data_IF_829100734986
#
_entry.id   IF_829100734986
#
_cell.length_a   1.000
_cell.length_b   1.000
_cell.length_c   1.000
_cell.angle_alpha   90.00
_cell.angle_beta   90.00
_cell.angle_gamma   90.00
#
_symmetry.space_group_name_H-M   'P 1'
#
loop_
_entity.id
_entity.type
_entity.pdbx_description
1 polymer ?
#
# COMPACT_ATOMS: atom_id res chain seq x y z
N UNK A 1 38.03 -3.98 -7.61
CA UNK A 1 36.77 -4.19 -8.18
C UNK A 1 36.47 -2.79 -7.26
N UNK A 2 35.91 -2.11 -8.40
CA UNK A 2 35.34 -0.38 -7.95
C UNK A 2 34.43 -0.38 -7.05
N UNK A 3 34.98 0.37 -5.91
CA UNK A 3 33.72 0.96 -5.07
C UNK A 3 33.01 1.87 -6.21
N UNK A 4 31.65 1.93 -6.09
CA UNK A 4 30.86 3.12 -6.52
C UNK A 4 30.28 3.93 -4.80
N UNK A 5 31.08 4.96 -4.97
CA UNK A 5 30.66 5.97 -3.64
C UNK A 5 29.43 6.37 -4.07
N UNK A 6 28.24 6.47 -3.59
CA UNK A 6 27.57 7.37 -3.85
C UNK A 6 27.34 8.49 -2.99
N UNK A 7 27.14 10.05 -3.89
CA UNK A 7 27.51 11.14 -3.55
C UNK A 7 25.90 11.63 -3.18
N UNK A 8 25.12 11.26 -2.00
CA UNK A 8 24.26 12.18 -1.54
C UNK A 8 23.99 13.52 -2.02
N UNK A 9 24.07 13.98 -2.79
CA UNK A 9 23.84 15.92 -3.34
C UNK A 9 22.96 16.23 -2.48
N UNK A 10 23.01 16.95 -1.18
CA UNK A 10 21.95 17.83 -0.44
C UNK A 10 21.81 19.02 -1.16
N UNK A 11 20.61 19.12 -2.37
CA UNK A 11 20.28 20.41 -2.45
C UNK A 11 19.09 21.04 -1.51
N UNK A 12 19.92 21.57 -0.62
CA UNK A 12 18.90 23.40 -0.07
C UNK A 12 18.01 24.03 -0.78
N UNK A 13 17.13 23.66 -0.88
CA UNK A 13 15.73 24.52 -1.18
C UNK A 13 15.82 25.81 -0.84
N UNK A 14 16.35 26.58 -1.24
CA UNK A 14 16.04 28.34 -1.61
C UNK A 14 14.48 28.65 -1.36
N UNK A 15 13.95 29.05 -0.76
CA UNK A 15 12.19 29.13 -0.65
C UNK A 15 12.68 30.49 -1.02
N UNK A 16 11.57 30.15 -2.69
CA UNK A 16 11.12 31.81 -3.57
C UNK A 16 9.96 31.25 -2.69
N UNK A 17 9.50 32.19 -2.11
CA UNK A 17 8.08 33.03 -1.58
C UNK A 17 7.84 34.09 -2.74
N UNK A 18 7.14 33.10 -3.70
CA UNK A 18 5.82 33.33 -4.38
C UNK A 18 4.83 32.77 -4.38
N UNK A 19 3.98 34.06 -3.49
CA UNK A 19 2.61 33.63 -3.33
C UNK A 19 2.03 32.47 -4.46
N UNK A 20 1.79 31.40 -4.21
CA UNK A 20 1.19 30.05 -4.91
C UNK A 20 1.53 28.74 -4.21
N UNK A 21 1.53 28.66 -2.76
CA UNK A 21 1.56 27.84 -2.44
C UNK A 21 0.91 26.06 -2.74
N UNK A 22 -0.18 26.19 -3.60
CA UNK A 22 -0.72 24.80 -4.31
C UNK A 22 -1.01 25.23 -5.26
N UNK A 23 -1.22 23.54 -5.92
CA UNK A 23 -1.45 23.46 -7.62
C UNK A 23 -2.61 23.59 -7.35
N UNK A 24 -3.54 24.77 -6.48
CA UNK A 24 -5.18 24.56 -6.42
C UNK A 24 -5.11 26.30 -6.77
N UNK A 25 -4.36 27.24 -6.77
CA UNK A 25 -4.09 28.23 -7.75
C UNK A 25 -3.70 28.75 -8.99
N UNK A 26 -4.42 27.84 -10.03
CA UNK A 26 -3.87 28.26 -11.43
C UNK A 26 -3.89 29.61 -12.44
N UNK A 27 -2.73 30.08 -12.04
CA UNK A 27 -2.64 31.51 -12.99
C UNK A 27 -1.66 31.25 -14.17
N UNK A 28 -1.12 29.98 -14.31
CA UNK A 28 -0.44 30.01 -15.39
C UNK A 28 -1.04 29.74 -17.16
N UNK A 29 0.10 29.65 -18.17
CA UNK A 29 -0.21 29.32 -19.36
C UNK A 29 0.56 28.18 -20.60
N UNK A 30 1.11 27.95 -19.75
CA UNK A 30 1.74 26.24 -20.09
C UNK A 30 0.32 25.30 -20.59
N UNK A 31 0.89 24.48 -21.44
CA UNK A 31 0.23 23.35 -21.30
C UNK A 31 -0.31 22.39 -20.19
N UNK A 32 -1.24 21.82 -20.21
CA UNK A 32 -1.66 21.35 -18.70
C UNK A 32 -0.44 19.45 -19.51
N UNK A 33 -0.05 18.66 -18.23
CA UNK A 33 0.98 17.94 -18.01
C UNK A 33 -0.29 16.43 -18.53
N UNK A 34 0.33 15.66 -19.27
CA UNK A 34 -0.75 14.38 -19.42
C UNK A 34 0.21 13.32 -19.08
N UNK A 35 -0.34 12.20 -19.57
CA UNK A 35 -0.22 10.60 -19.29
C UNK A 35 0.60 10.70 -18.07
N UNK A 36 0.27 11.06 -17.00
CA UNK A 36 0.67 11.20 -15.79
C UNK A 36 0.05 9.61 -14.78
N UNK A 37 1.15 9.21 -14.44
CA UNK A 37 1.01 7.31 -13.97
C UNK A 37 1.90 6.85 -13.22
N UNK A 38 1.54 6.22 -12.03
CA UNK A 38 2.23 5.62 -10.91
C UNK A 38 3.04 4.70 -12.02
N UNK A 39 4.36 5.02 -11.78
CA UNK A 39 5.18 3.52 -12.61
C UNK A 39 5.51 2.56 -11.68
N UNK A 40 4.47 1.09 -11.76
CA UNK A 40 4.48 -0.29 -10.77
C UNK A 40 5.85 -0.59 -10.83
N UNK A 41 6.52 -0.83 -11.73
CA UNK A 41 7.72 -1.48 -11.86
C UNK A 41 8.93 -0.79 -11.02
N UNK A 42 8.86 0.88 -11.14
CA UNK A 42 9.90 0.94 -10.68
C UNK A 42 9.38 1.81 -8.66
N UNK A 43 8.53 1.87 -8.86
CA UNK A 43 7.75 1.70 -7.68
C UNK A 43 7.94 0.40 -6.44
N UNK A 44 8.41 0.86 -5.38
CA UNK A 44 8.77 -0.18 -4.12
C UNK A 44 8.59 0.43 -2.85
N UNK A 45 8.33 -0.63 -1.83
CA UNK A 45 8.41 -0.44 -0.56
C UNK A 45 7.06 0.82 -0.28
N UNK A 46 7.68 1.96 0.08
CA UNK A 46 6.98 3.04 0.42
C UNK A 46 7.68 4.48 -0.91
N UNK A 47 8.15 3.94 -1.53
CA UNK A 47 8.85 4.56 -2.56
C UNK A 47 8.03 4.53 -4.02
N UNK A 48 7.44 5.59 -4.21
CA UNK A 48 6.62 6.03 -5.24
C UNK A 48 6.87 6.84 -6.44
N UNK A 49 7.20 6.05 -7.57
CA UNK A 49 7.61 6.89 -9.10
C UNK A 49 6.66 7.29 -9.73
N UNK A 50 6.72 8.29 -10.17
CA UNK A 50 5.34 8.85 -10.92
C UNK A 50 6.04 9.19 -12.52
N UNK A 51 5.43 8.91 -13.39
CA UNK A 51 5.82 9.29 -14.51
C UNK A 51 4.65 9.76 -15.57
N UNK A 52 4.86 11.08 -16.63
CA UNK A 52 4.48 11.71 -17.28
C UNK A 52 5.05 11.79 -18.70
N UNK A 53 4.11 12.26 -19.38
CA UNK A 53 4.70 12.53 -21.40
C UNK A 53 4.90 13.52 -20.98
N UNK A 54 6.58 13.52 -21.55
CA UNK A 54 7.63 14.94 -21.71
C UNK A 54 7.05 15.73 -22.85
N UNK A 55 6.90 17.40 -22.02
CA UNK A 55 7.21 18.18 -22.71
C UNK A 55 8.38 18.62 -23.39
N UNK A 56 7.64 19.11 -24.64
CA UNK A 56 9.52 19.90 -25.21
C UNK A 56 9.93 21.13 -24.19
N UNK A 57 11.58 20.30 -23.90
CA UNK A 57 12.41 21.23 -23.09
C UNK A 57 12.57 22.57 -23.25
N UNK A 58 12.46 23.12 -24.97
CA UNK A 58 12.30 24.60 -25.10
C UNK A 58 11.46 25.06 -24.38
N UNK A 59 9.88 24.61 -24.24
CA UNK A 59 8.88 25.05 -23.73
C UNK A 59 8.88 25.25 -22.35
N UNK A 60 9.02 24.13 -21.20
CA UNK A 60 9.61 24.02 -20.03
C UNK A 60 11.04 24.05 -19.28
N UNK A 61 11.31 24.48 -17.97
CA UNK A 61 12.28 24.38 -17.27
C UNK A 61 12.46 23.24 -16.54
N UNK A 62 11.10 22.48 -16.07
CA UNK A 62 10.72 21.46 -15.44
C UNK A 62 9.48 21.35 -14.64
N UNK A 63 9.10 20.35 -13.57
CA UNK A 63 7.83 19.41 -13.69
C UNK A 63 8.05 19.96 -12.11
N UNK A 64 6.42 20.61 -11.45
CA UNK A 64 6.41 20.13 -10.24
C UNK A 64 5.18 18.65 -9.75
N UNK A 65 5.85 17.98 -8.82
CA UNK A 65 4.99 16.72 -8.21
C UNK A 65 4.44 16.86 -7.04
N UNK A 66 3.08 16.86 -7.45
CA UNK A 66 1.87 17.01 -6.25
C UNK A 66 1.47 16.17 -5.81
N UNK A 67 1.41 16.33 -4.30
CA UNK A 67 0.68 15.55 -4.11
C UNK A 67 -1.14 16.13 -3.01
N UNK A 68 -1.96 14.67 -2.98
CA UNK A 68 -3.14 15.17 -2.03
C UNK A 68 -3.31 14.00 -1.42
N UNK A 69 -4.40 14.00 -0.38
CA UNK A 69 -4.46 12.60 0.70
C UNK A 69 -6.24 12.08 -0.27
N UNK A 70 -6.67 12.97 -0.20
CA UNK A 70 -8.14 13.16 -0.45
C UNK A 70 -8.57 13.30 -2.24
N UNK A 71 -9.68 13.37 -2.70
CA UNK A 71 -10.23 13.63 -3.87
C UNK A 71 -10.18 15.59 -3.71
N UNK A 72 -10.09 16.01 -2.50
CA UNK A 72 -10.34 17.27 -2.30
C UNK A 72 -9.58 18.03 -0.96
N UNK A 73 -9.06 19.07 -0.81
CA UNK A 73 -7.98 19.64 0.04
C UNK A 73 -6.98 19.84 -1.12
N UNK A 74 -6.29 21.27 -0.32
CA UNK A 74 -5.00 21.67 -0.84
C UNK A 74 -3.81 20.21 -1.56
N UNK A 75 -3.39 20.58 -2.61
CA UNK A 75 -1.82 19.62 -3.10
C UNK A 75 -0.71 20.29 -2.21
N UNK A 76 0.31 19.53 -1.93
CA UNK A 76 1.44 20.10 -1.35
C UNK A 76 2.50 19.43 -2.24
N UNK A 77 3.48 20.10 -2.39
CA UNK A 77 4.62 19.70 -3.48
C UNK A 77 5.66 18.40 -2.69
N UNK A 78 5.76 17.05 -3.42
CA UNK A 78 6.56 16.43 -3.36
C UNK A 78 8.02 16.44 -3.59
N UNK A 79 7.90 16.75 -4.64
CA UNK A 79 9.24 16.84 -5.68
C UNK A 79 9.29 18.29 -6.71
N UNK A 80 10.38 18.57 -6.68
CA UNK A 80 11.10 19.35 -8.07
C UNK A 80 12.05 18.70 -9.54
N UNK A 81 11.08 18.55 -10.65
CA UNK A 81 11.97 17.63 -11.26
C UNK A 81 12.00 18.03 -12.50
N UNK A 82 13.44 17.87 -13.16
CA UNK A 82 14.18 18.48 -14.47
C UNK A 82 13.51 17.62 -15.73
N UNK A 83 12.84 16.07 -14.89
CA UNK A 83 12.64 15.11 -16.44
C UNK A 83 11.48 14.37 -16.13
N UNK A 84 10.72 14.07 -17.04
CA UNK A 84 9.60 13.41 -17.20
C UNK A 84 9.17 12.05 -16.34
N UNK A 85 9.65 12.38 -14.80
CA UNK A 85 9.63 11.61 -13.74
C UNK A 85 10.34 11.78 -12.55
N UNK A 86 9.40 11.99 -11.35
CA UNK A 86 9.56 12.15 -10.07
C UNK A 86 9.61 10.89 -8.81
N UNK A 87 10.08 11.50 -7.80
CA UNK A 87 10.21 9.84 -6.70
C UNK A 87 9.17 10.78 -5.48
N UNK A 88 8.90 10.13 -4.73
CA UNK A 88 8.20 10.58 -3.45
C UNK A 88 7.70 9.17 -2.23
N UNK A 89 8.65 9.40 -1.45
CA UNK A 89 8.86 8.65 -0.03
C UNK A 89 7.23 8.87 0.73
N UNK A 90 6.36 8.13 -0.03
CA UNK A 90 5.10 7.82 1.05
C UNK A 90 5.02 7.17 2.32
N UNK A 91 4.26 8.52 3.04
CA UNK A 91 3.71 8.09 4.29
C UNK A 91 2.39 7.12 5.10
N UNK A 92 1.68 7.58 3.28
CA UNK A 92 0.20 7.20 3.16
C UNK A 92 0.03 6.86 1.70
N UNK A 93 -1.58 7.05 2.03
CA UNK A 93 -1.78 6.59 -0.03
C UNK A 93 -2.18 7.99 -0.42
N UNK A 94 -1.62 8.53 -1.37
CA UNK A 94 -2.20 9.69 -1.72
C UNK A 94 -2.61 9.86 -3.36
N UNK A 95 -3.11 10.85 -4.16
CA UNK A 95 -2.78 11.25 -5.34
C UNK A 95 -1.76 12.01 -5.67
N UNK A 96 -1.14 11.64 -6.92
CA UNK A 96 -0.11 12.73 -7.72
C UNK A 96 -0.69 13.51 -8.76
N UNK A 97 0.02 14.49 -8.82
CA UNK A 97 -0.88 15.03 -10.26
C UNK A 97 0.55 16.09 -10.73
N UNK A 98 0.59 16.72 -11.76
CA UNK A 98 1.76 16.79 -12.50
C UNK A 98 1.74 18.63 -12.91
N UNK A 99 2.47 19.63 -12.64
CA UNK A 99 2.33 20.86 -13.20
C UNK A 99 3.71 21.30 -14.05
N UNK A 100 3.50 21.77 -15.31
CA UNK A 100 5.29 22.29 -15.64
C UNK A 100 5.41 23.94 -15.34
N UNK A 101 6.33 23.94 -15.06
CA UNK A 101 6.91 25.35 -15.25
C UNK A 101 8.05 25.63 -16.17
N UNK A 102 8.18 27.32 -16.46
CA UNK A 102 9.25 28.17 -16.77
C UNK A 102 9.44 29.31 -16.64
N UNK A 103 10.53 29.74 -16.02
CA UNK A 103 10.41 30.52 -14.51
C UNK A 103 9.03 30.56 -14.13
N UNK A 104 8.47 31.88 -14.08
CA UNK A 104 7.22 32.01 -12.96
C UNK A 104 6.05 31.90 -13.64
N UNK A 105 6.08 31.05 -14.81
CA UNK A 105 4.74 30.71 -15.41
C UNK A 105 4.54 29.03 -15.00
N UNK A 106 3.22 28.56 -15.27
CA UNK A 106 3.33 27.33 -15.08
C UNK A 106 2.27 26.30 -16.10
N UNK A 107 1.55 25.74 -15.95
CA UNK A 107 0.80 25.02 -16.74
C UNK A 107 -0.28 25.69 -16.33
N UNK A 108 -1.65 25.58 -17.29
CA UNK A 108 -3.03 26.12 -16.89
C UNK A 108 -3.53 25.44 -16.60
N UNK A 109 -3.75 24.65 -15.56
CA UNK A 109 -4.10 23.21 -15.08
C UNK A 109 -3.29 22.29 -14.48
N UNK A 110 -3.58 21.52 -13.30
CA UNK A 110 -3.12 20.32 -13.47
C UNK A 110 -3.49 19.34 -13.75
N UNK A 111 -2.61 18.24 -14.21
CA UNK A 111 -3.45 17.08 -14.96
C UNK A 111 -4.08 16.29 -14.47
N UNK A 112 -4.83 15.04 -14.97
CA UNK A 112 -5.26 14.01 -14.35
C UNK A 112 -4.42 13.07 -13.43
N UNK A 113 -5.42 13.08 -12.12
CA UNK A 113 -4.20 12.63 -11.24
C UNK A 113 -4.13 11.13 -11.01
N UNK A 114 -3.08 10.73 -10.92
CA UNK A 114 -3.14 9.04 -11.00
C UNK A 114 -3.26 9.00 -8.30
N UNK A 115 -3.20 7.31 -8.44
CA UNK A 115 -2.96 7.39 -7.18
C UNK A 115 -2.57 5.97 -6.45
N UNK A 116 -2.08 5.56 -5.35
CA UNK A 116 -1.53 4.34 -5.00
C UNK A 116 -2.73 3.76 -4.38
N UNK A 117 -3.74 3.95 -4.41
CA UNK A 117 -5.12 3.67 -3.34
C UNK A 117 -5.12 1.96 -3.69
N UNK A 118 -5.16 1.35 -1.97
CA UNK A 118 -5.72 0.06 -1.95
C UNK A 118 -7.30 0.09 -2.53
N UNK A 119 -7.26 -1.36 -3.16
CA UNK A 119 -8.68 -1.85 -2.99
C UNK A 119 -9.15 -2.61 -2.05
N UNK A 120 -10.47 -2.27 -2.05
CA UNK A 120 -11.45 -2.83 -1.11
C UNK A 120 -11.73 -4.11 -1.31
N UNK A 121 -11.08 -4.86 0.07
CA UNK A 121 -11.52 -6.66 -0.29
C UNK A 121 -13.19 -6.76 0.60
N UNK A 122 -13.88 -7.71 -0.14
CA UNK A 122 -15.08 -8.32 0.33
C UNK A 122 -15.05 -8.85 1.37
N UNK A 123 -16.16 -8.47 2.59
CA UNK A 123 -16.10 -8.96 4.04
C UNK A 123 -16.23 -10.41 3.24
N UNK A 124 -15.59 -11.56 4.16
CA UNK A 124 -15.85 -13.02 4.18
C UNK A 124 -16.26 -13.37 5.58
N UNK A 125 -17.24 -14.15 6.04
CA UNK A 125 -17.48 -14.79 7.26
C UNK A 125 -17.90 -16.17 7.33
N UNK A 126 -16.65 -17.04 8.01
CA UNK A 126 -16.52 -18.11 8.54
C UNK A 126 -16.58 -18.83 9.54
N UNK A 127 -17.45 -19.71 9.30
CA UNK A 127 -17.73 -20.96 11.08
C UNK A 127 -16.25 -21.45 11.52
N UNK A 128 -16.62 -20.84 13.05
CA UNK A 128 -14.99 -21.25 13.84
C UNK A 128 -15.64 -22.23 15.28
N UNK A 129 -15.62 -23.72 14.70
CA UNK A 129 -15.62 -24.54 15.57
C UNK A 129 -14.71 -25.05 16.33
N UNK A 130 -13.54 -24.20 16.79
CA UNK A 130 -12.21 -24.37 17.39
C UNK A 130 -11.10 -24.85 16.20
N UNK A 131 -11.48 -25.23 15.56
CA UNK A 131 -10.41 -26.02 14.17
C UNK A 131 -9.81 -24.79 13.47
N UNK A 132 -8.41 -24.89 12.99
CA UNK A 132 -7.61 -24.04 12.24
C UNK A 132 -8.51 -23.68 10.87
N UNK A 133 -8.63 -22.37 10.04
CA UNK A 133 -9.39 -22.03 9.38
C UNK A 133 -7.65 -21.27 8.56
N UNK A 134 -7.84 -21.61 7.20
CA UNK A 134 -6.50 -21.20 6.26
C UNK A 134 -7.56 -19.92 5.01
N UNK A 135 -6.75 -18.65 5.41
CA UNK A 135 -7.34 -18.11 4.09
C UNK A 135 -6.33 -17.49 3.26
N UNK A 136 -6.73 -17.12 2.00
CA UNK A 136 -5.79 -16.53 0.99
C UNK A 136 -6.91 -15.80 0.44
N UNK A 137 -5.83 -14.55 -0.27
CA UNK A 137 -6.38 -13.36 -0.71
C UNK A 137 -6.60 -13.39 -2.46
N UNK A 138 -7.36 -13.28 -2.97
CA UNK A 138 -7.65 -13.32 -4.43
C UNK A 138 -6.69 -12.09 -5.04
N UNK A 139 -5.99 -12.21 -5.55
CA UNK A 139 -5.51 -10.63 -6.23
C UNK A 139 -6.36 -10.46 -7.48
N UNK A 140 -6.49 -11.31 -7.97
CA UNK A 140 -7.07 -10.99 -9.32
C UNK A 140 -8.91 -10.59 -9.42
N UNK A 141 -9.29 -10.88 -8.13
CA UNK A 141 -10.77 -10.73 -7.40
C UNK A 141 -10.28 -9.43 -6.48
N UNK A 142 -11.96 -9.53 -5.99
CA UNK A 142 -11.84 -8.56 -4.44
C UNK A 142 -12.14 -9.35 -3.35
N UNK A 143 -11.78 -10.90 -3.54
CA UNK A 143 -12.17 -11.61 -2.44
C UNK A 143 -11.34 -12.43 -1.40
N UNK A 144 -11.45 -12.25 0.33
CA UNK A 144 -11.24 -13.71 0.59
C UNK A 144 -11.79 -14.68 0.67
N UNK A 145 -10.95 -15.79 0.37
CA UNK A 145 -11.27 -17.50 0.73
C UNK A 145 -10.80 -18.08 1.56
N UNK A 146 -11.62 -19.14 2.61
CA UNK A 146 -11.35 -19.85 3.55
C UNK A 146 -11.14 -21.27 2.87
N UNK A 147 -10.76 -21.59 3.77
CA UNK A 147 -10.64 -23.19 3.58
C UNK A 147 -9.80 -23.71 4.67
N UNK A 148 -10.05 -25.36 4.49
CA UNK A 148 -9.02 -26.00 5.29
C UNK A 148 -7.15 -26.26 5.30
N UNK A 149 -6.97 -25.17 6.24
CA UNK A 149 -5.21 -25.31 5.99
C UNK A 149 -4.63 -26.78 5.89
N UNK A 150 -4.90 -27.83 6.60
CA UNK A 150 -4.62 -28.91 6.51
C UNK A 150 -4.47 -29.77 5.17
N UNK A 151 -5.14 -28.97 4.26
CA UNK A 151 -4.96 -29.71 2.81
C UNK A 151 -4.25 -29.03 2.11
N UNK A 152 -2.85 -30.13 1.59
CA UNK A 152 -1.85 -29.65 0.84
C UNK A 152 -1.83 -29.04 -0.71
N UNK A 153 -3.36 -28.90 -1.23
CA UNK A 153 -3.59 -28.11 -2.36
C UNK A 153 -4.18 -27.01 -2.06
N UNK A 154 -4.33 -26.58 -0.50
CA UNK A 154 -4.93 -25.16 -0.20
C UNK A 154 -3.76 -24.47 0.22
N UNK A 155 -3.79 -23.31 -1.13
CA UNK A 155 -2.74 -22.64 -0.83
C UNK A 155 -2.77 -20.90 0.19
N UNK A 156 -2.85 -21.54 1.44
CA UNK A 156 -2.80 -20.59 2.69
C UNK A 156 -2.51 -19.37 2.61
N UNK A 157 -2.64 -18.38 3.14
CA UNK A 157 -1.40 -17.23 3.08
C UNK A 157 -1.14 -16.40 3.94
N UNK A 158 -2.46 -17.26 5.37
CA UNK A 158 -2.18 -17.05 6.78
C UNK A 158 -3.64 -17.97 7.33
N UNK A 159 -3.61 -18.44 8.79
CA UNK A 159 -4.69 -19.54 9.24
C UNK A 159 -5.13 -18.73 10.85
N UNK A 160 -5.80 -18.67 10.97
CA UNK A 160 -6.38 -18.02 12.00
C UNK A 160 -6.65 -19.66 13.01
N UNK A 161 -6.08 -19.91 14.18
CA UNK A 161 -6.24 -20.73 14.90
C UNK A 161 -5.96 -20.32 16.78
N UNK A 162 -6.03 -21.01 17.48
CA UNK A 162 -6.51 -21.09 18.92
C UNK A 162 -5.00 -21.71 19.24
N UNK A 163 -4.45 -20.91 20.36
CA UNK A 163 -2.93 -21.58 21.15
C UNK A 163 -3.42 -22.26 22.25
N UNK A 164 -2.40 -22.82 22.83
CA UNK A 164 -2.57 -23.68 24.59
C UNK A 164 -3.90 -22.78 25.21
N UNK A 165 -3.72 -21.47 25.17
CA UNK A 165 -4.16 -21.28 26.31
C UNK A 165 -5.99 -20.63 25.88
N UNK A 166 -6.13 -21.05 24.48
CA UNK A 166 -7.73 -20.92 24.27
C UNK A 166 -7.82 -19.97 23.23
N UNK A 167 -6.48 -18.91 23.60
CA UNK A 167 -6.18 -17.52 22.39
C UNK A 167 -6.28 -17.64 21.30
N UNK A 168 -7.14 -16.89 20.77
CA UNK A 168 -7.10 -16.88 19.42
C UNK A 168 -6.22 -16.14 18.26
N UNK A 169 -4.93 -16.70 17.37
CA UNK A 169 -3.76 -16.03 16.69
C UNK A 169 -4.45 -16.02 15.23
N UNK A 170 -3.81 -14.86 14.44
CA UNK A 170 -3.11 -15.45 13.10
C UNK A 170 -1.54 -15.60 12.79
N UNK A 171 -1.82 -17.07 12.14
CA UNK A 171 -0.64 -17.02 11.64
C UNK A 171 0.00 -16.94 10.22
N UNK A 172 1.07 -17.11 9.98
CA UNK A 172 1.73 -16.61 8.81
C UNK A 172 1.29 -18.10 7.92
N UNK A 173 1.12 -17.98 6.91
CA UNK A 173 1.33 -19.68 5.86
C UNK A 173 1.97 -20.32 6.44
N UNK A 174 2.70 -20.18 6.92
CA UNK A 174 4.13 -21.42 6.78
C UNK A 174 4.40 -21.49 7.96
N UNK A 175 3.61 -20.77 9.14
CA UNK A 175 4.10 -21.53 10.33
C UNK A 175 4.14 -22.47 10.96
N UNK A 176 3.36 -23.54 10.60
CA UNK A 176 3.18 -25.08 10.86
C UNK A 176 2.99 -25.78 9.73
N UNK A 177 4.23 -26.03 8.82
CA UNK A 177 4.01 -27.02 8.13
C UNK A 177 3.91 -28.30 8.14
N UNK A 178 3.59 -28.88 9.28
CA UNK A 178 3.65 -29.96 9.65
C UNK A 178 1.97 -30.44 9.49
N UNK A 179 1.27 -29.32 9.70
CA UNK A 179 0.06 -29.05 9.99
C UNK A 179 -1.29 -28.50 8.67
N UNK A 180 0.25 -27.42 8.06
CA UNK A 180 -0.46 -26.72 7.63
C UNK A 180 0.11 -26.80 5.58
N UNK A 181 0.21 -27.70 5.51
CA UNK A 181 1.31 -28.44 4.35
C UNK A 181 0.85 -27.26 3.22
N UNK A 182 -0.03 -26.79 2.62
CA UNK A 182 -0.24 -26.08 1.76
C UNK A 182 -0.23 -24.56 1.78
N UNK A 183 0.70 -24.32 2.88
CA UNK A 183 1.18 -23.08 3.37
C UNK A 183 2.15 -22.09 2.28
N UNK A 184 1.44 -20.72 1.95
CA UNK A 184 2.23 -19.51 1.25
C UNK A 184 3.27 -19.02 1.89
N UNK A 185 4.63 -18.62 1.75
CA UNK A 185 5.02 -17.73 2.17
C UNK A 185 4.30 -16.70 2.26
N UNK A 186 4.13 -15.95 3.34
CA UNK A 186 3.60 -14.70 3.90
C UNK A 186 4.38 -13.97 5.17
N UNK A 187 4.27 -12.74 5.82
CA UNK A 187 5.01 -12.59 6.91
C UNK A 187 3.20 -11.90 7.74
N UNK A 188 3.27 -11.65 8.45
CA UNK A 188 2.46 -11.09 9.28
C UNK A 188 2.89 -9.93 10.11
N UNK A 189 2.13 -8.46 10.78
CA UNK A 189 2.37 -7.79 11.86
C UNK A 189 1.13 -6.87 11.93
N UNK A 190 1.61 -6.76 13.41
CA UNK A 190 0.67 -5.83 13.80
C UNK A 190 0.16 -4.86 13.10
N UNK A 191 -1.28 -4.33 12.74
CA UNK A 191 -1.54 -3.04 12.49
C UNK A 191 -1.37 -1.74 12.45
N UNK A 192 -0.28 -1.65 13.13
CA UNK A 192 0.28 -0.49 13.93
C UNK A 192 0.73 0.17 13.65
N UNK A 193 0.50 1.59 12.96
CA UNK A 193 1.32 2.23 12.05
C UNK A 193 0.24 2.87 10.66
N UNK A 194 1.13 4.07 9.59
CA UNK A 194 0.55 4.21 8.44
C UNK A 194 1.23 3.53 6.91
N UNK A 195 2.10 2.65 7.15
CA UNK A 195 2.88 1.81 6.20
C UNK A 195 2.65 0.63 6.79
N UNK A 196 2.65 -0.77 6.15
CA UNK A 196 3.45 -1.87 6.15
C UNK A 196 5.02 -2.03 6.80
N UNK A 197 5.45 -2.56 7.32
CA UNK A 197 7.01 -2.68 7.75
C UNK A 197 7.37 -2.92 6.22
N UNK A 198 8.56 -2.47 6.22
CA UNK A 198 9.95 -2.56 5.69
C UNK A 198 9.96 -3.82 5.47
N UNK A 199 10.12 -4.97 4.32
CA UNK A 199 10.77 -6.43 4.61
C UNK A 199 11.58 -6.87 4.85
N UNK A 200 12.61 -5.98 5.25
CA UNK A 200 14.19 -6.01 6.16
C UNK A 200 13.77 -5.64 7.61
N UNK A 201 12.87 -5.06 7.99
CA UNK A 201 12.22 -5.02 9.39
C UNK A 201 11.96 -6.27 10.07
N UNK A 202 13.07 -7.11 10.13
CA UNK A 202 12.68 -8.56 11.13
C UNK A 202 12.20 -8.39 12.24
N UNK A 203 12.21 -7.45 12.99
CA UNK A 203 11.76 -6.95 14.38
C UNK A 203 9.94 -6.41 14.38
N UNK A 204 9.48 -6.21 13.58
CA UNK A 204 8.45 -5.90 12.81
C UNK A 204 7.13 -7.27 12.77
N UNK A 205 7.67 -7.82 11.75
CA UNK A 205 7.48 -8.91 10.87
C UNK A 205 7.11 -10.16 12.56
N UNK A 206 6.17 -10.55 12.24
CA UNK A 206 5.48 -11.88 13.41
C UNK A 206 5.16 -13.13 13.30
N UNK A 207 5.53 -14.18 14.26
CA UNK A 207 4.99 -15.22 13.84
C UNK A 207 3.74 -15.57 13.91
N UNK A 208 3.09 -14.65 14.77
CA UNK A 208 1.86 -14.52 14.89
C UNK A 208 1.23 -13.08 15.57
N UNK A 209 -0.12 -12.87 15.21
CA UNK A 209 -0.48 -11.72 15.86
C UNK A 209 -1.82 -12.03 16.71
N UNK A 210 -2.74 -11.58 17.41
CA UNK A 210 -3.76 -11.55 17.96
C UNK A 210 -4.88 -11.65 17.07
N UNK A 211 -5.65 -12.44 16.89
CA UNK A 211 -7.36 -11.99 16.18
C UNK A 211 -7.79 -10.93 17.45
N UNK A 212 -8.20 -9.93 16.06
CA UNK A 212 -8.91 -9.14 16.81
C UNK A 212 -9.21 -8.04 16.33
N UNK A 213 -7.35 -7.57 16.15
CA UNK A 213 -6.97 -6.19 15.68
C UNK A 213 -6.37 -5.83 14.13
N UNK A 214 -6.38 -5.59 13.85
CA UNK A 214 -5.96 -4.87 12.19
C UNK A 214 -4.35 -5.56 11.91
N UNK A 215 -4.04 -5.91 10.84
CA UNK A 215 -2.85 -6.67 10.52
C UNK A 215 -2.47 -6.68 9.36
N UNK A 216 -1.36 -5.84 9.32
CA UNK A 216 -0.68 -6.16 7.86
C UNK A 216 -0.51 -7.58 7.12
N UNK A 217 -0.27 -8.11 5.99
CA UNK A 217 -0.16 -8.93 5.70
C UNK A 217 0.91 -9.19 3.88
N UNK A 218 2.19 -9.40 4.60
CA UNK A 218 2.54 -9.25 2.89
C UNK A 218 2.93 -10.73 2.25
N UNK A 219 2.14 -10.93 1.50
CA UNK A 219 2.45 -12.05 0.17
C UNK A 219 3.90 -11.93 -0.43
N UNK A 220 4.33 -13.20 -0.94
CA UNK A 220 5.10 -14.10 -1.36
C UNK A 220 5.44 -13.76 -3.02
N UNK A 221 4.11 -13.15 -3.25
CA UNK A 221 4.30 -12.41 -5.00
C UNK A 221 4.49 -11.26 -4.66
N UNK A 222 4.87 -10.85 -3.60
CA UNK A 222 4.97 -8.79 -3.69
C UNK A 222 3.86 -8.00 -3.31
N UNK A 223 2.69 -8.67 -3.32
CA UNK A 223 1.67 -8.25 -3.03
C UNK A 223 1.35 -7.75 -1.11
N UNK A 224 0.61 -6.28 -0.87
CA UNK A 224 0.33 -6.40 0.85
C UNK A 224 -0.97 -6.29 1.62
N UNK A 225 -1.65 -6.40 2.03
CA UNK A 225 -3.06 -6.27 2.44
C UNK A 225 -2.80 -5.60 3.96
N UNK A 226 -3.64 -4.85 4.53
CA UNK A 226 -4.24 -4.76 5.64
C UNK A 226 -5.89 -5.07 5.77
N UNK A 227 -5.71 -5.58 7.18
CA UNK A 227 -6.64 -6.96 7.12
C UNK A 227 -6.93 -6.59 8.71
N UNK A 228 -8.58 -6.64 8.74
CA UNK A 228 -8.86 -6.95 10.23
C UNK A 228 -9.83 -7.88 10.68
N UNK A 229 -9.62 -8.86 11.88
CA UNK A 229 -10.28 -9.83 12.15
C UNK A 229 -11.04 -9.35 12.98
N UNK A 230 -12.31 -9.40 12.75
CA UNK A 230 -13.07 -9.70 14.02
C UNK A 230 -14.01 -11.16 14.09
N UNK A 231 -14.98 -11.16 15.43
CA UNK A 231 -15.68 -12.06 15.49
C UNK A 231 -17.29 -11.90 16.21
N UNK A 232 -17.96 -12.62 15.80
CA UNK A 232 -19.49 -12.25 16.13
C UNK A 232 -19.70 -13.41 17.38
N UNK A 233 -19.71 -13.45 18.43
CA UNK A 233 -20.25 -14.71 19.58
C UNK A 233 -21.87 -15.12 18.80
N UNK A 234 -21.43 -16.65 19.06
CA UNK A 234 -22.57 -17.19 19.08
C UNK A 234 -24.19 -16.60 19.22
N UNK A 235 -24.79 -16.81 17.80
CA UNK A 235 -26.61 -16.40 18.28
C UNK A 235 -26.89 -17.85 19.11
N UNK A 236 -27.60 -17.58 20.13
CA UNK A 236 -28.06 -18.71 21.00
C UNK A 236 -28.24 -20.04 20.89
N UNK A 237 -28.55 -20.03 18.96
CA UNK A 237 -29.22 -21.14 18.74
C UNK A 237 -28.15 -21.77 18.35
N UNK A 238 -26.51 -21.52 18.05
CA UNK A 238 -26.07 -22.65 17.16
C UNK A 238 -24.58 -23.24 18.05
N UNK A 239 -23.96 -21.75 19.06
CA UNK A 239 -23.42 -22.38 19.83
C UNK A 239 -21.97 -22.17 19.16
N UNK A 240 -21.57 -21.69 17.94
CA UNK A 240 -20.24 -21.79 16.86
C UNK A 240 -20.23 -19.81 16.72
N UNK A 241 -18.98 -19.94 16.94
CA UNK A 241 -18.28 -18.80 16.39
C UNK A 241 -18.62 -18.46 15.09
N UNK A 242 -17.99 -16.97 14.64
CA UNK A 242 -18.09 -16.51 13.23
C UNK A 242 -17.07 -15.50 13.47
N UNK A 243 -15.50 -16.00 12.63
CA UNK A 243 -14.73 -15.32 11.97
C UNK A 243 -15.47 -14.03 10.84
N UNK A 244 -15.16 -12.68 11.05
CA UNK A 244 -15.68 -12.42 10.14
C UNK A 244 -13.88 -11.57 9.64
N UNK A 245 -14.12 -11.45 8.37
CA UNK A 245 -12.10 -11.08 7.98
C UNK A 245 -12.72 -10.03 6.71
N UNK A 246 -12.04 -8.54 6.74
CA UNK A 246 -12.43 -7.78 5.62
C UNK A 246 -11.13 -7.03 5.61
N UNK A 247 -10.54 -6.49 4.50
CA UNK A 247 -9.48 -5.63 4.73
C UNK A 247 -9.50 -4.69 2.99
N UNK A 248 -8.09 -4.27 3.05
CA UNK A 248 -7.57 -3.72 2.10
C UNK A 248 -6.28 -4.49 1.13
N UNK A 249 -6.82 -4.28 0.20
CA UNK A 249 -5.43 -4.88 -1.41
C UNK A 249 -4.07 -3.53 -1.95
N UNK A 250 -3.03 -4.07 -1.28
CA UNK A 250 -2.24 -2.75 -2.37
C UNK A 250 -2.01 -3.73 -4.02
N UNK A 251 -2.55 -3.20 -4.80
CA UNK A 251 -2.74 -3.62 -6.62
C UNK A 251 -1.60 -3.70 -7.12
N UNK A 252 -0.87 -2.70 -6.89
CA UNK A 252 0.52 -2.50 -7.15
C UNK A 252 1.93 -3.58 -6.36
N UNK A 253 2.26 -4.13 -6.60
CA UNK A 253 3.35 -5.10 -6.73
C UNK A 253 4.59 -4.90 -6.44
N UNK A 254 5.18 -5.17 -5.17
CA UNK A 254 5.85 -4.37 -4.40
C UNK A 254 6.02 -3.28 -3.71
N UNK A 255 4.91 -2.40 -3.79
CA UNK A 255 4.39 -1.20 -2.99
C UNK A 255 3.80 -1.66 -1.60
N UNK A 256 3.79 -1.40 -0.74
CA UNK A 256 3.54 -1.51 0.75
C UNK A 256 2.21 -0.91 0.52
N UNK A 257 1.34 -1.75 1.94
CA UNK A 257 0.46 -0.99 2.02
C UNK A 257 0.13 0.07 2.85
N UNK A 258 -0.52 1.16 2.39
CA UNK A 258 -0.83 1.81 3.12
C UNK A 258 -1.63 2.09 4.27
N UNK A 259 -2.04 1.96 5.75
CA UNK A 259 -2.93 2.46 6.52
C UNK A 259 -3.88 3.65 6.47
N UNK A 260 -5.42 3.93 6.31
CA UNK A 260 -5.92 4.94 6.02
C UNK A 260 -6.68 5.88 7.24
N UNK A 261 -6.47 4.36 8.27
CA UNK A 261 -7.02 5.69 9.60
C UNK A 261 -6.27 6.12 10.02
#
# INVERSE_FOLDING_TARGET
MKAIVAVGLLVTVSVFTGCGDSATEINGTLPVVTGIVVDTLASHGDTIVVTWTAMDTTLVDGYFLWTRRGVEGPWTLAALCENNAGTHIASRSVFYTVMAFKGDNTSSGVGLATNTKTVQLSEIRELFDLRPVGFRVDVAGDSIIAGNPASPEFAQQFVVAINANGARYIYPGTFNPEQWPGGARTRIARGTGFVAPSPDDSILWKDSVSYGDDFFLAMGDGHYCLLTGTHTFPDTASLTDTLVLKGQLQPITGVRVFNEL
#
